data_IF_215873806614
#
_entry.id   IF_215873806614
#
_cell.length_a   1.000
_cell.length_b   1.000
_cell.length_c   1.000
_cell.angle_alpha   90.00
_cell.angle_beta   90.00
_cell.angle_gamma   90.00
#
_symmetry.space_group_name_H-M   'P 1'
#
loop_
_entity.id
_entity.type
_entity.pdbx_description
1 polymer ?
#
# COMPACT_ATOMS: atom_id res chain seq x y z
N UNK A 1 0.09 -23.01 17.72
CA UNK A 1 -0.24 -22.26 18.18
C UNK A 1 -1.02 -21.17 18.06
N UNK A 2 -2.00 -20.97 18.41
CA UNK A 2 -2.47 -20.32 18.15
C UNK A 2 -1.60 -19.27 18.60
N UNK A 3 -1.39 -19.16 19.85
CA UNK A 3 -0.62 -18.26 20.49
C UNK A 3 0.07 -17.38 19.82
N UNK A 4 0.72 -17.89 18.16
CA UNK A 4 1.17 -16.98 18.24
C UNK A 4 0.69 -15.66 17.77
N UNK A 5 -0.97 -15.58 17.33
CA UNK A 5 -1.53 -14.12 17.65
C UNK A 5 -0.87 -13.64 18.46
N UNK A 6 -0.67 -13.81 19.85
CA UNK A 6 -0.82 -13.07 20.74
C UNK A 6 0.59 -12.78 20.96
N UNK A 7 1.26 -13.48 20.29
CA UNK A 7 2.78 -13.16 20.54
C UNK A 7 3.17 -12.37 19.34
N UNK A 8 1.90 -11.40 17.99
CA UNK A 8 2.25 -10.64 17.05
C UNK A 8 3.58 -9.81 17.99
N UNK A 9 4.73 -9.01 17.47
CA UNK A 9 5.76 -8.48 17.86
C UNK A 9 5.17 -7.23 17.82
N UNK A 10 4.07 -6.43 16.51
CA UNK A 10 3.67 -5.63 17.04
C UNK A 10 2.91 -4.59 17.88
N UNK A 11 3.81 -3.34 17.93
CA UNK A 11 3.44 -3.08 19.40
C UNK A 11 1.40 -2.86 19.91
N UNK A 12 1.11 -3.34 20.66
CA UNK A 12 0.08 -3.01 20.95
C UNK A 12 -0.64 -1.72 20.49
N UNK A 13 -0.12 -0.69 20.94
CA UNK A 13 -1.09 0.64 20.69
C UNK A 13 -1.47 0.56 18.87
N UNK A 14 -0.40 -0.36 18.10
CA UNK A 14 -0.44 -0.42 16.77
C UNK A 14 -1.72 -1.55 16.44
N UNK A 15 -1.32 -2.35 16.90
CA UNK A 15 -2.45 -3.71 16.41
C UNK A 15 -3.67 -3.21 16.78
N UNK A 16 -3.71 -2.02 18.24
CA UNK A 16 -5.24 -2.30 18.39
C UNK A 16 -6.43 -1.01 17.88
N UNK A 17 -5.49 -0.29 16.89
CA UNK A 17 -6.05 0.79 15.83
C UNK A 17 -6.07 -0.32 14.69
N UNK A 18 -5.79 -1.38 14.33
CA UNK A 18 -6.11 -1.86 13.03
C UNK A 18 -7.51 -2.89 12.75
N UNK A 19 -8.27 -2.42 12.08
CA UNK A 19 -9.68 -3.06 11.56
C UNK A 19 -9.43 -3.73 10.47
N UNK A 20 -9.11 -5.41 10.88
CA UNK A 20 -8.58 -6.44 9.88
C UNK A 20 -10.16 -6.88 9.58
N UNK A 21 -10.10 -7.60 8.13
CA UNK A 21 -11.07 -8.35 7.96
C UNK A 21 -11.12 -9.80 7.87
N UNK A 22 -12.23 -10.19 7.46
CA UNK A 22 -12.26 -11.71 8.50
C UNK A 22 -11.60 -12.75 8.50
N UNK A 23 -10.42 -12.27 7.66
CA UNK A 23 -8.93 -13.21 7.41
C UNK A 23 -8.09 -12.75 8.14
N UNK A 24 -7.91 -11.07 8.77
CA UNK A 24 -7.17 -11.13 9.66
C UNK A 24 -6.07 -9.66 8.74
N UNK A 25 -7.25 -9.49 7.68
CA UNK A 25 -5.58 -8.37 6.90
C UNK A 25 -6.56 -7.39 6.89
N UNK A 26 -5.49 -6.09 6.55
CA UNK A 26 -5.55 -5.19 6.27
C UNK A 26 -5.02 -4.70 4.81
N UNK A 27 -5.92 -3.83 4.16
CA UNK A 27 -4.79 -3.52 2.49
C UNK A 27 -4.32 -2.75 2.88
N UNK A 28 -2.88 -3.07 1.80
CA UNK A 28 -2.29 -1.66 2.01
C UNK A 28 -1.78 -1.38 0.53
N UNK A 29 -1.79 0.05 0.31
CA UNK A 29 -1.62 0.66 -0.73
C UNK A 29 -0.18 1.29 -0.94
N UNK A 30 0.48 0.99 -1.93
CA UNK A 30 2.04 1.42 -2.03
C UNK A 30 1.97 2.67 -2.68
N UNK A 31 2.79 3.44 -2.82
CA UNK A 31 2.70 4.50 -3.13
C UNK A 31 4.55 5.17 -3.37
N UNK A 32 4.98 6.14 -4.40
CA UNK A 32 6.09 6.45 -4.06
C UNK A 32 6.20 7.71 -3.76
N UNK A 33 7.02 7.47 -2.58
CA UNK A 33 7.41 8.69 -1.97
C UNK A 33 7.33 9.93 -2.22
N UNK A 34 8.00 10.76 -4.10
CA UNK A 34 8.58 11.82 -4.12
C UNK A 34 7.90 12.29 -4.80
N UNK A 35 6.93 11.21 -6.00
CA UNK A 35 5.82 11.38 -7.03
C UNK A 35 4.36 11.16 -6.89
N UNK A 36 4.28 10.22 -6.03
CA UNK A 36 3.04 10.38 -5.15
C UNK A 36 2.33 9.10 -5.93
N UNK A 37 3.12 8.37 -7.03
CA UNK A 37 2.66 7.54 -7.65
C UNK A 37 2.09 6.53 -7.28
N UNK A 38 1.14 6.01 -7.46
CA UNK A 38 0.30 4.75 -6.69
C UNK A 38 0.99 3.24 -7.41
N UNK A 39 1.75 2.52 -7.01
CA UNK A 39 2.27 1.35 -7.13
C UNK A 39 1.66 -0.09 -7.31
N UNK A 40 1.06 0.11 -6.03
CA UNK A 40 0.53 -1.38 -6.14
C UNK A 40 -0.66 -1.56 -5.06
N UNK A 41 -1.03 -2.82 -4.86
CA UNK A 41 -2.12 -2.76 -4.00
C UNK A 41 -1.65 -4.47 -2.78
N UNK A 42 -1.14 -4.68 -1.90
CA UNK A 42 -1.49 -5.99 -1.31
C UNK A 42 -2.08 -6.04 -0.05
N UNK A 43 -1.66 -7.10 0.88
CA UNK A 43 -2.67 -7.21 1.94
C UNK A 43 -1.61 -7.70 2.79
N UNK A 44 -1.84 -7.29 4.40
CA UNK A 44 -0.92 -7.60 4.98
C UNK A 44 -1.35 -8.11 6.15
N UNK A 45 -1.22 -8.84 7.04
CA UNK A 45 -1.41 -9.39 8.52
C UNK A 45 -0.39 -8.20 9.55
N UNK A 46 -0.97 -8.81 10.78
CA UNK A 46 -0.30 -8.26 11.78
C UNK A 46 1.42 -8.33 11.33
N UNK A 47 1.73 -9.69 10.98
CA UNK A 47 2.92 -9.89 11.01
C UNK A 47 3.51 -9.79 10.18
N UNK A 48 3.05 -9.42 8.63
CA UNK A 48 3.38 -8.50 7.47
C UNK A 48 4.09 -7.02 7.71
N UNK A 49 2.63 -6.57 8.22
CA UNK A 49 3.38 -5.16 9.33
C UNK A 49 4.07 -5.04 9.91
N UNK A 50 4.09 -5.63 10.69
CA UNK A 50 5.59 -6.20 11.64
C UNK A 50 6.90 -6.24 10.54
N UNK A 51 7.23 -7.12 9.44
CA UNK A 51 8.46 -7.10 9.11
C UNK A 51 8.80 -5.63 7.95
N UNK A 52 7.64 -5.07 7.64
CA UNK A 52 7.69 -4.17 6.76
C UNK A 52 7.93 -2.75 7.39
N UNK A 53 7.76 -2.93 9.05
CA UNK A 53 7.83 -1.73 10.12
C UNK A 53 9.80 -1.54 10.39
N UNK A 54 9.57 -3.00 10.59
CA UNK A 54 10.84 -3.21 11.35
C UNK A 54 12.10 -3.21 10.42
N UNK A 55 12.14 -4.09 9.57
CA UNK A 55 13.14 -4.87 8.06
C UNK A 55 12.94 -3.38 6.88
N UNK A 56 12.06 -2.41 6.99
CA UNK A 56 12.27 -1.63 6.23
C UNK A 56 12.12 -1.63 4.61
N UNK A 57 11.40 -3.42 4.52
CA UNK A 57 11.38 -3.62 3.11
C UNK A 57 9.79 -3.89 3.26
N UNK A 58 8.73 -3.92 2.44
CA UNK A 58 7.67 -4.37 1.85
C UNK A 58 7.48 -5.42 1.81
N UNK A 59 6.61 -5.88 2.93
CA UNK A 59 6.43 -7.39 3.18
C UNK A 59 4.72 -8.12 3.06
N UNK A 60 4.33 -8.67 2.31
CA UNK A 60 3.20 -8.88 2.32
C UNK A 60 2.45 -10.36 2.38
N UNK A 61 0.99 -10.49 2.53
CA UNK A 61 0.47 -11.61 2.82
C UNK A 61 -0.14 -12.21 1.95
N UNK A 62 0.39 -13.89 1.10
CA UNK A 62 -0.01 -13.71 0.12
C UNK A 62 -1.10 -14.27 -0.17
N UNK A 63 -2.40 -14.38 -0.49
CA UNK A 63 -3.99 -14.81 -0.19
C UNK A 63 -3.87 -16.71 -0.83
N UNK A 64 -3.20 -16.05 -2.24
CA UNK A 64 -3.71 -17.27 -2.73
C UNK A 64 -2.25 -18.18 -2.76
N UNK A 65 -1.24 -17.97 -2.13
CA UNK A 65 -0.34 -18.83 -1.84
C UNK A 65 -0.23 -19.41 -0.16
N UNK A 66 -0.71 -18.76 0.10
CA UNK A 66 -0.40 -19.13 1.93
C UNK A 66 0.78 -18.96 2.12
N UNK A 67 1.09 -17.38 2.07
CA UNK A 67 2.52 -17.35 2.61
C UNK A 67 3.34 -16.38 2.67
N UNK A 68 4.12 -15.59 3.17
CA UNK A 68 4.85 -14.16 3.61
C UNK A 68 5.40 -13.35 2.04
N UNK A 69 5.12 -12.39 1.07
CA UNK A 69 6.27 -12.28 0.04
C UNK A 69 7.07 -11.09 0.78
N UNK A 70 8.12 -11.01 0.72
CA UNK A 70 8.78 -9.22 0.66
C UNK A 70 9.16 -9.28 -0.60
N UNK A 71 8.73 -7.97 -1.05
CA UNK A 71 9.05 -7.67 -2.59
C UNK A 71 9.89 -7.40 -2.82
N UNK A 72 10.75 -7.67 -3.91
CA UNK A 72 11.99 -7.87 -4.93
C UNK A 72 13.06 -8.87 -3.83
N UNK A 73 12.61 -9.64 -3.34
CA UNK A 73 13.34 -10.70 -2.93
C UNK A 73 13.91 -11.60 -3.92
N UNK A 74 12.90 -12.14 -4.74
CA UNK A 74 13.24 -12.85 -6.06
C UNK A 74 13.75 -11.67 -7.45
N UNK A 75 13.10 -10.43 -7.85
CA UNK A 75 13.16 -10.09 -8.90
C UNK A 75 14.53 -9.17 -8.57
N UNK A 76 14.18 -8.28 -7.80
CA UNK A 76 15.57 -7.04 -7.44
C UNK A 76 14.47 -5.80 -7.10
N UNK A 77 13.38 -5.90 -7.56
CA UNK A 77 12.46 -4.69 -7.72
C UNK A 77 12.05 -4.23 -6.01
N UNK A 78 13.17 -4.01 -5.38
CA UNK A 78 12.65 -3.82 -3.69
C UNK A 78 11.83 -2.81 -3.24
N UNK A 79 11.41 -2.09 -2.62
CA UNK A 79 10.39 -1.13 -2.33
C UNK A 79 10.97 -0.77 -0.94
N UNK A 80 11.46 0.32 -0.78
CA UNK A 80 12.34 0.70 0.96
C UNK A 80 11.21 1.26 1.24
N UNK A 81 10.77 1.34 2.49
CA UNK A 81 9.93 1.89 3.28
C UNK A 81 10.27 3.17 3.84
N UNK A 82 9.65 4.27 3.45
CA UNK A 82 9.41 5.63 3.99
C UNK A 82 8.79 5.96 5.39
N UNK A 83 7.18 5.90 4.97
CA UNK A 83 6.55 6.18 5.99
C UNK A 83 5.27 5.19 5.90
N UNK A 84 5.00 5.00 6.79
CA UNK A 84 3.36 4.02 7.00
C UNK A 84 1.96 4.64 7.64
N UNK A 85 1.19 4.90 7.14
CA UNK A 85 0.22 5.43 7.89
C UNK A 85 -1.04 4.86 7.25
N UNK A 86 -1.88 4.81 8.74
CA UNK A 86 -3.22 3.83 8.55
C UNK A 86 -4.17 4.82 8.51
N UNK A 87 -5.12 4.03 7.71
CA UNK A 87 -6.50 5.44 7.41
C UNK A 87 -7.47 5.83 8.38
N UNK A 88 -7.72 6.46 8.46
CA UNK A 88 -9.19 6.95 9.42
C UNK A 88 -9.80 6.43 10.72
N UNK A 89 -10.14 4.87 9.45
CA UNK A 89 -10.90 3.52 10.34
C UNK A 89 -9.86 2.63 10.30
N UNK A 90 -8.73 2.61 10.39
CA UNK A 90 -7.82 1.31 10.58
C UNK A 90 -7.50 0.18 9.69
N UNK A 91 -8.39 0.33 8.41
CA UNK A 91 -8.57 -0.64 7.58
C UNK A 91 -7.91 -0.95 6.21
N UNK A 92 -7.11 0.44 5.93
CA UNK A 92 -6.03 0.53 4.98
C UNK A 92 -4.99 1.10 5.40
N UNK A 93 -3.74 0.92 4.98
CA UNK A 93 -2.24 1.39 5.20
C UNK A 93 -2.04 2.41 4.08
N UNK A 94 -1.02 3.21 4.27
CA UNK A 94 -0.91 3.90 2.73
C UNK A 94 1.18 3.65 3.02
N UNK A 95 1.89 3.13 2.24
CA UNK A 95 3.22 2.59 2.35
C UNK A 95 3.90 3.20 1.55
N UNK A 96 4.44 4.67 1.81
CA UNK A 96 5.15 5.38 1.19
C UNK A 96 6.75 4.86 1.10
N UNK A 97 7.09 4.55 -0.29
CA UNK A 97 8.49 3.66 -0.46
C UNK A 97 9.19 4.44 -1.08
N UNK A 98 10.29 4.07 -1.63
CA UNK A 98 11.80 4.35 -2.60
C UNK A 98 11.33 2.91 -2.93
N UNK A 99 10.83 3.03 -4.75
CA UNK A 99 11.19 1.64 -5.24
C UNK A 99 12.20 1.82 -6.19
N UNK A 100 12.60 0.42 -6.19
CA UNK A 100 13.21 0.44 -6.75
C UNK A 100 13.08 -0.81 -7.85
N UNK A 101 13.16 -0.34 -9.44
CA UNK A 101 12.70 -0.64 -10.86
C UNK A 101 11.12 -0.61 -10.74
N UNK A 102 10.54 -2.05 -11.05
CA UNK A 102 8.76 -2.22 -11.41
C UNK A 102 8.48 -2.58 -10.22
N UNK A 103 7.06 -2.21 -9.92
CA UNK A 103 6.02 -2.71 -9.16
C UNK A 103 5.31 -4.42 -9.78
N UNK A 104 5.38 -3.65 -11.10
CA UNK A 104 4.61 -5.17 -11.45
C UNK A 104 5.29 -6.25 -11.66
N UNK A 105 5.35 -7.92 -11.51
CA UNK A 105 5.52 -8.71 -12.15
C UNK A 105 6.06 -8.47 -13.78
N UNK A 106 5.54 -8.16 -14.90
CA UNK A 106 5.74 -7.88 -16.10
C UNK A 106 7.00 -6.42 -16.06
N UNK A 107 7.30 -5.89 -15.36
CA UNK A 107 8.33 -5.40 -15.48
C UNK A 107 8.11 -3.16 -15.03
N UNK A 108 6.43 -3.52 -15.51
CA UNK A 108 6.09 -2.40 -15.74
C UNK A 108 6.19 -1.27 -14.05
N UNK A 109 6.59 0.05 -14.06
CA UNK A 109 6.64 0.52 -12.95
C UNK A 109 5.63 0.41 -11.70
N UNK A 110 3.96 0.70 -12.44
CA UNK A 110 2.78 0.34 -11.34
C UNK A 110 2.23 -0.38 -11.88
N UNK A 111 1.81 -1.48 -10.59
CA UNK A 111 0.52 -2.23 -11.19
C UNK A 111 -0.93 -1.73 -12.22
N UNK A 112 -0.95 -0.70 -12.27
CA UNK A 112 -1.71 0.00 -12.93
C UNK A 112 -1.69 0.42 -13.92
N UNK A 113 -0.42 0.48 -14.93
CA UNK A 113 0.13 0.45 -16.02
C UNK A 113 -0.46 -0.06 -17.35
N UNK A 114 -1.83 0.54 -18.35
CA UNK A 114 -2.19 -0.14 -19.22
C UNK A 114 -3.10 -1.05 -19.17
N UNK A 115 -4.01 -0.85 -17.76
CA UNK A 115 -5.10 -1.44 -17.57
C UNK A 115 -6.03 -0.43 -17.38
N UNK A 116 -6.22 0.28 -17.76
CA UNK A 116 -7.19 1.26 -17.71
C UNK A 116 -8.90 1.12 -18.51
N UNK A 117 -9.85 1.10 -17.85
CA UNK A 117 -11.24 0.86 -17.78
C UNK A 117 -11.82 2.01 -18.43
N UNK A 118 -11.18 3.06 -18.96
CA UNK A 118 -11.80 3.85 -19.71
C UNK A 118 -12.22 5.03 -19.25
N UNK A 119 -12.21 6.03 -19.89
CA UNK A 119 -12.64 7.55 -19.08
C UNK A 119 -14.02 7.65 -18.67
N UNK A 120 -13.87 8.44 -17.77
CA UNK A 120 -15.68 8.58 -17.45
C UNK A 120 -15.98 9.97 -17.89
N UNK A 121 -17.40 9.87 -18.58
CA UNK A 121 -17.65 10.75 -19.09
C UNK A 121 -17.75 11.84 -18.38
N UNK A 122 -17.84 13.10 -19.05
CA UNK A 122 -18.38 14.31 -18.35
C UNK A 122 -16.96 15.01 -17.69
N UNK A 123 -16.11 14.05 -17.57
CA UNK A 123 -14.79 14.81 -17.14
C UNK A 123 -14.05 15.95 -17.48
N UNK A 124 -14.40 15.67 -18.47
CA UNK A 124 -13.60 16.53 -19.44
C UNK A 124 -13.74 17.79 -19.62
N UNK A 125 -14.50 18.64 -18.92
CA UNK A 125 -15.18 19.73 -18.62
C UNK A 125 -13.90 20.18 -17.54
N UNK A 126 -13.78 19.16 -16.62
CA UNK A 126 -12.79 19.53 -15.67
C UNK A 126 -11.33 19.58 -15.83
N UNK A 127 -11.14 18.87 -16.73
CA UNK A 127 -9.89 19.44 -16.79
C UNK A 127 -8.94 20.86 -17.07
N UNK A 128 -9.71 21.66 -17.43
CA UNK A 128 -9.07 22.63 -17.71
C UNK A 128 -8.46 24.00 -16.37
N UNK A 129 -9.12 22.89 -14.93
CA UNK A 129 -9.09 23.83 -14.16
C UNK A 129 -7.73 22.69 -13.42
N UNK A 130 -7.43 22.75 -14.24
CA UNK A 130 -6.12 21.55 -13.34
C UNK A 130 -5.89 21.59 -12.83
N UNK A 131 -5.56 22.24 -12.50
CA UNK A 131 -4.63 22.22 -12.50
C UNK A 131 -4.36 22.47 -11.07
N UNK A 132 -5.26 22.83 -11.42
CA UNK A 132 -4.81 22.94 -10.51
C UNK A 132 -4.58 22.95 -9.70
N UNK A 133 -4.89 23.37 -9.39
CA UNK A 133 -4.39 23.28 -8.09
C UNK A 133 -4.02 22.95 -7.69
N UNK A 134 -4.30 22.90 -7.82
CA UNK A 134 -3.55 22.04 -6.84
C UNK A 134 -3.94 21.65 -6.60
N UNK A 135 -3.99 22.17 -6.20
CA UNK A 135 -4.27 21.58 -5.48
C UNK A 135 -4.62 21.10 -4.54
N UNK A 136 -4.80 21.84 -4.81
CA UNK A 136 -5.32 21.19 -3.94
C UNK A 136 -5.71 20.54 -3.52
N UNK A 137 -5.72 20.86 -3.52
CA UNK A 137 -6.28 20.56 -3.09
C UNK A 137 -6.60 20.25 -2.42
N UNK A 138 -7.03 20.18 -2.42
CA UNK A 138 -6.59 19.81 -1.62
C UNK A 138 -7.15 19.56 -1.24
N UNK A 139 -7.44 18.55 -0.80
CA UNK A 139 -7.28 17.96 -0.35
C UNK A 139 -8.24 17.89 0.26
N UNK A 140 -8.58 17.86 -0.25
CA UNK A 140 -9.29 17.83 0.56
C UNK A 140 -9.96 16.90 0.51
N UNK A 141 -9.66 16.78 0.47
CA UNK A 141 -10.52 16.28 1.07
C UNK A 141 -11.11 15.97 1.79
N UNK A 142 -11.37 15.87 1.71
CA UNK A 142 -12.33 15.33 2.17
C UNK A 142 -12.50 14.42 2.30
N UNK A 143 -12.94 14.53 2.45
CA UNK A 143 -12.95 13.52 2.43
C UNK A 143 -13.30 12.92 3.14
#
# INVERSE_FOLDING_TARGET
VTPTSAHSALPAEVASRLKRDGAGLVCAVVQQHDSGEVLMVGWMDDEALHRTLTSGRVTFWSRSRGEYWRKGDTSGHAQYVRTVALDCDGDALLVRVDQIGGACHTGARTCFDGHDLGAVEGHSAVEGHSAVEGHAVQGEQDA
#
